data_IF_441909309649
#
_entry.id   IF_441909309649
#
_cell.length_a   1.000
_cell.length_b   1.000
_cell.length_c   1.000
_cell.angle_alpha   90.00
_cell.angle_beta   90.00
_cell.angle_gamma   90.00
#
_symmetry.space_group_name_H-M   'P 1'
#
loop_
_entity.id
_entity.type
_entity.pdbx_description
1 polymer ?
#
# COMPACT_ATOMS: atom_id res chain seq x y z
N UNK A 1 12.96 -53.42 -28.39
CA UNK A 1 11.19 -52.65 -27.98
C UNK A 1 11.21 -51.99 -27.02
N UNK A 2 11.62 -50.79 -26.40
CA UNK A 2 10.71 -49.88 -27.00
C UNK A 2 9.20 -49.92 -25.85
N UNK A 3 9.47 -49.15 -24.69
CA UNK A 3 8.20 -48.28 -24.33
C UNK A 3 8.89 -47.54 -22.95
N UNK A 4 8.65 -46.03 -23.64
CA UNK A 4 8.88 -44.63 -23.10
C UNK A 4 7.62 -44.46 -21.90
N UNK A 5 8.58 -43.62 -20.62
CA UNK A 5 7.77 -43.06 -20.13
C UNK A 5 6.60 -41.86 -20.27
N UNK A 6 5.61 -41.97 -20.13
CA UNK A 6 4.59 -40.91 -19.52
C UNK A 6 3.81 -41.01 -18.43
N UNK A 7 4.58 -40.02 -17.93
CA UNK A 7 3.35 -39.36 -15.97
C UNK A 7 3.50 -37.94 -17.05
N UNK A 8 2.53 -38.04 -17.72
CA UNK A 8 2.02 -36.33 -17.53
C UNK A 8 0.60 -36.11 -16.83
N UNK A 9 1.00 -34.52 -15.52
CA UNK A 9 0.54 -34.73 -14.61
C UNK A 9 -1.04 -33.82 -15.10
N UNK A 10 -1.97 -34.24 -14.02
CA UNK A 10 -3.63 -33.73 -15.15
C UNK A 10 -4.44 -32.49 -14.27
N UNK A 11 -3.10 -31.15 -14.15
CA UNK A 11 -3.42 -30.14 -13.53
C UNK A 11 -3.18 -28.91 -14.32
N UNK A 12 -3.46 -28.91 -15.66
CA UNK A 12 -3.58 -28.28 -16.76
C UNK A 12 -5.34 -27.71 -17.15
N UNK A 13 -6.48 -28.04 -16.40
CA UNK A 13 -7.83 -27.96 -17.42
C UNK A 13 -8.71 -26.83 -16.55
N UNK A 14 -7.98 -25.97 -15.56
CA UNK A 14 -9.33 -25.35 -14.51
C UNK A 14 -9.15 -23.83 -14.64
N UNK A 15 -7.56 -23.30 -14.94
CA UNK A 15 -7.60 -21.92 -15.16
C UNK A 15 -7.11 -21.41 -16.28
N UNK A 16 -8.10 -20.32 -16.89
CA UNK A 16 -7.14 -19.84 -17.63
C UNK A 16 -5.98 -19.68 -17.95
N UNK A 17 -5.76 -19.20 -19.08
CA UNK A 17 -4.59 -18.23 -19.51
C UNK A 17 -4.55 -16.69 -19.42
N UNK A 18 -3.31 -16.34 -19.09
CA UNK A 18 -3.61 -14.23 -18.45
C UNK A 18 -2.35 -13.93 -19.43
N UNK A 19 -2.27 -13.06 -19.93
CA UNK A 19 -1.34 -12.64 -21.60
C UNK A 19 0.02 -13.02 -20.87
N UNK A 20 1.15 -13.42 -21.27
CA UNK A 20 2.59 -13.35 -21.43
C UNK A 20 2.49 -12.13 -22.57
N UNK A 21 3.06 -11.11 -22.00
CA UNK A 21 3.49 -9.81 -23.07
C UNK A 21 5.16 -10.45 -23.20
N UNK A 22 5.23 -11.07 -24.19
CA UNK A 22 6.75 -10.82 -24.93
C UNK A 22 7.08 -9.63 -25.60
N UNK A 23 8.48 -9.24 -25.02
CA UNK A 23 8.82 -7.79 -25.27
C UNK A 23 9.90 -8.51 -26.47
N UNK A 24 9.35 -8.89 -27.47
CA UNK A 24 10.32 -8.53 -28.73
C UNK A 24 10.82 -7.16 -29.06
N UNK A 25 11.97 -7.34 -29.36
CA UNK A 25 12.49 -6.54 -30.01
C UNK A 25 11.93 -6.34 -31.98
N UNK A 26 11.43 -5.27 -32.15
CA UNK A 26 11.43 -4.93 -33.51
C UNK A 26 11.89 -3.22 -34.19
N UNK A 27 13.11 -3.44 -34.46
CA UNK A 27 13.33 -2.31 -35.19
C UNK A 27 12.57 -1.70 -36.59
N UNK A 28 12.82 -0.68 -36.72
CA UNK A 28 11.93 0.01 -38.47
C UNK A 28 12.00 1.50 -37.84
N UNK A 29 12.90 2.18 -38.05
CA UNK A 29 13.06 3.39 -39.31
C UNK A 29 11.53 3.94 -39.50
N UNK A 30 11.43 5.46 -39.45
CA UNK A 30 12.31 6.25 -40.51
C UNK A 30 11.14 8.06 -40.29
N UNK A 31 12.34 8.72 -40.26
CA UNK A 31 11.83 10.26 -40.89
C UNK A 31 11.94 11.36 -40.30
N UNK A 32 12.03 12.38 -40.43
CA UNK A 32 13.36 13.15 -40.81
C UNK A 32 12.59 14.27 -40.29
N UNK A 33 14.11 15.04 -40.08
CA UNK A 33 14.26 16.82 -40.04
C UNK A 33 15.20 16.94 -39.98
N UNK A 34 16.49 17.29 -41.11
CA UNK A 34 17.34 18.11 -41.22
C UNK A 34 17.58 18.83 -40.36
N UNK A 35 18.53 19.44 -39.76
CA UNK A 35 18.65 20.90 -39.14
C UNK A 35 20.23 20.93 -39.09
N UNK A 36 21.04 21.95 -40.31
CA UNK A 36 22.19 22.31 -40.14
C UNK A 36 22.38 23.14 -39.10
N UNK A 37 23.77 22.31 -38.59
CA UNK A 37 25.11 23.17 -37.47
C UNK A 37 25.17 24.38 -38.58
N UNK A 38 25.78 25.76 -38.15
CA UNK A 38 26.42 26.26 -38.78
C UNK A 38 28.29 26.24 -37.72
N UNK A 39 28.94 26.43 -39.21
CA UNK A 39 30.56 26.05 -39.01
C UNK A 39 30.78 27.66 -39.10
N UNK A 40 31.62 28.38 -38.03
CA UNK A 40 32.59 29.37 -37.95
C UNK A 40 33.33 29.11 -36.83
N UNK A 41 34.62 29.00 -36.08
CA UNK A 41 35.98 29.32 -37.40
C UNK A 41 36.29 30.95 -38.07
N UNK A 42 36.62 30.93 -36.68
CA UNK A 42 37.73 32.43 -36.13
C UNK A 42 38.76 31.67 -35.39
N UNK A 43 39.99 31.19 -36.14
CA UNK A 43 41.57 31.96 -36.35
C UNK A 43 41.66 32.81 -34.95
N UNK A 44 43.16 31.49 -34.78
CA UNK A 44 44.35 31.09 -33.92
C UNK A 44 45.51 32.47 -35.00
N UNK A 45 45.38 33.50 -33.86
CA UNK A 45 46.79 34.29 -34.91
C UNK A 45 48.17 34.29 -34.14
N UNK A 46 48.87 33.68 -34.89
CA UNK A 46 50.28 33.99 -34.48
C UNK A 46 50.61 34.95 -33.48
N UNK A 47 51.32 34.41 -32.65
CA UNK A 47 52.29 35.11 -31.49
C UNK A 47 53.69 35.52 -32.06
N UNK A 48 54.12 36.08 -33.10
CA UNK A 48 55.46 36.56 -33.17
C UNK A 48 56.25 36.27 -32.27
N UNK A 49 57.13 35.94 -31.66
CA UNK A 49 58.59 36.05 -31.16
C UNK A 49 59.26 37.48 -31.68
N UNK A 50 59.04 38.23 -30.95
CA UNK A 50 59.89 39.73 -30.65
C UNK A 50 61.07 39.58 -30.11
N UNK A 51 62.28 39.74 -31.13
CA UNK A 51 63.76 38.93 -30.59
C UNK A 51 64.31 40.25 -30.70
N UNK A 52 64.72 41.52 -30.14
CA UNK A 52 65.07 42.17 -29.30
C UNK A 52 66.64 42.46 -29.98
N UNK A 53 66.79 43.43 -31.40
CA UNK A 53 68.25 43.44 -31.69
C UNK A 53 68.25 44.73 -31.64
N UNK A 54 69.25 45.22 -30.58
CA UNK A 54 69.66 46.14 -31.17
C UNK A 54 70.95 46.47 -31.50
N UNK A 55 71.33 47.59 -32.65
CA UNK A 55 72.01 47.85 -33.52
C UNK A 55 73.43 48.84 -32.60
N UNK A 56 74.58 48.26 -32.39
CA UNK A 56 75.39 48.72 -31.87
C UNK A 56 76.06 50.00 -33.15
N UNK A 57 76.05 50.96 -32.42
CA UNK A 57 77.02 51.92 -33.19
C UNK A 57 78.56 52.11 -32.83
N UNK A 58 78.98 51.83 -33.76
CA UNK A 58 80.58 52.22 -33.18
C UNK A 58 81.54 52.87 -34.80
N UNK A 59 81.88 53.73 -34.97
CA UNK A 59 82.85 54.70 -35.91
C UNK A 59 83.47 54.11 -37.32
N UNK A 60 83.01 55.14 -38.10
CA UNK A 60 83.77 55.45 -39.10
C UNK A 60 84.40 56.92 -39.64
N UNK A 61 85.68 56.28 -39.29
CA UNK A 61 86.48 57.75 -39.64
C UNK A 61 86.36 59.05 -40.15
N UNK A 62 86.25 60.58 -39.82
CA UNK A 62 86.25 61.29 -40.33
C UNK A 62 87.50 61.66 -41.63
N UNK A 63 87.20 61.74 -42.63
CA UNK A 63 88.31 62.35 -43.58
C UNK A 63 87.61 63.40 -43.71
N UNK A 64 88.32 64.62 -43.69
CA UNK A 64 88.10 65.97 -43.83
C UNK A 64 88.88 66.52 -44.78
N UNK A 65 88.08 66.78 -46.68
CA UNK A 65 88.52 66.93 -47.32
C UNK A 65 87.95 68.22 -47.79
N UNK A 66 87.89 69.52 -47.39
CA UNK A 66 87.77 70.62 -48.64
C UNK A 66 86.95 70.59 -49.53
N UNK A 67 85.90 70.84 -50.09
CA UNK A 67 85.87 70.91 -51.44
C UNK A 67 84.16 72.04 -51.87
N UNK A 68 84.29 72.98 -51.83
CA UNK A 68 83.20 73.76 -52.95
C UNK A 68 81.89 74.43 -52.35
N UNK A 69 81.29 75.44 -52.01
CA UNK A 69 80.05 76.00 -51.13
C UNK A 69 78.92 76.26 -52.57
N UNK A 70 78.94 76.17 -53.99
CA UNK A 70 77.60 76.71 -54.60
C UNK A 70 76.74 75.60 -54.64
N UNK A 71 77.34 74.40 -54.91
CA UNK A 71 76.21 73.20 -55.25
C UNK A 71 75.54 72.17 -54.57
N UNK A 72 76.08 72.57 -52.95
CA UNK A 72 75.13 71.93 -51.75
C UNK A 72 74.07 72.73 -51.72
N UNK A 73 73.58 74.10 -52.12
CA UNK A 73 72.73 74.70 -52.09
C UNK A 73 71.79 74.45 -52.61
N UNK A 74 71.90 73.86 -54.05
CA UNK A 74 70.79 73.62 -54.99
C UNK A 74 70.09 71.57 -55.24
N UNK A 75 71.20 70.99 -54.37
CA UNK A 75 70.71 70.04 -53.57
C UNK A 75 69.75 70.13 -52.54
N UNK A 76 70.18 71.04 -51.59
CA UNK A 76 69.26 71.57 -50.07
C UNK A 76 68.01 72.01 -50.26
N UNK A 77 67.76 72.59 -51.68
CA UNK A 77 66.57 73.13 -51.94
C UNK A 77 65.71 71.95 -52.26
N UNK A 78 66.12 71.19 -53.17
CA UNK A 78 65.69 70.56 -53.49
C UNK A 78 64.87 69.05 -52.98
N UNK A 79 65.41 68.83 -51.67
CA UNK A 79 65.71 67.62 -50.88
C UNK A 79 64.73 68.37 -50.00
N UNK A 80 64.90 69.74 -49.23
CA UNK A 80 63.42 70.47 -48.90
C UNK A 80 62.21 70.79 -49.79
N UNK A 81 62.48 70.49 -50.83
CA UNK A 81 60.41 70.34 -51.32
C UNK A 81 60.57 68.82 -51.23
N UNK A 82 61.02 68.02 -51.67
CA UNK A 82 60.96 66.61 -51.47
C UNK A 82 59.83 66.24 -50.23
N UNK A 83 61.04 66.74 -48.60
CA UNK A 83 60.36 66.83 -47.66
C UNK A 83 59.21 67.50 -47.72
N UNK A 84 59.03 68.73 -48.00
CA UNK A 84 57.85 69.43 -47.61
C UNK A 84 56.47 68.50 -48.06
N UNK A 85 56.86 67.90 -49.82
CA UNK A 85 55.62 67.22 -50.03
C UNK A 85 55.50 66.24 -49.84
N UNK A 86 56.47 65.08 -49.22
CA UNK A 86 56.64 64.22 -48.22
C UNK A 86 55.43 64.20 -46.39
N UNK A 87 56.45 64.88 -46.23
CA UNK A 87 55.28 66.02 -45.16
C UNK A 87 53.66 65.89 -45.19
N UNK A 88 53.90 67.08 -46.41
CA UNK A 88 52.00 67.21 -46.85
C UNK A 88 51.39 65.86 -46.98
N UNK A 89 51.96 64.70 -48.01
CA UNK A 89 51.26 63.38 -47.82
C UNK A 89 51.50 62.82 -46.66
N UNK A 90 52.23 62.39 -46.07
CA UNK A 90 52.19 62.13 -44.71
C UNK A 90 50.94 62.95 -43.27
N UNK A 91 50.50 64.06 -43.47
CA UNK A 91 50.01 65.00 -42.93
C UNK A 91 48.62 64.73 -44.04
N UNK A 92 48.37 64.31 -45.26
CA UNK A 92 47.42 63.75 -45.80
C UNK A 92 46.75 62.40 -45.28
N UNK A 93 47.48 61.63 -44.99
CA UNK A 93 47.83 60.32 -44.42
C UNK A 93 46.76 60.45 -42.53
N UNK A 94 47.58 61.32 -42.20
CA UNK A 94 47.37 61.30 -40.46
C UNK A 94 46.02 62.25 -40.68
N UNK A 95 45.67 62.96 -41.40
CA UNK A 95 44.02 63.08 -41.23
C UNK A 95 43.54 62.48 -41.77
N UNK A 96 43.64 61.63 -42.58
CA UNK A 96 42.49 60.47 -43.06
C UNK A 96 42.76 59.21 -41.70
N UNK A 97 43.77 58.92 -41.17
CA UNK A 97 43.91 58.45 -39.73
C UNK A 97 43.37 58.95 -38.57
N UNK A 98 42.99 60.15 -38.55
CA UNK A 98 42.40 60.81 -37.54
C UNK A 98 40.43 60.18 -37.97
N UNK A 99 39.94 60.65 -39.10
CA UNK A 99 38.80 60.77 -39.55
C UNK A 99 38.51 59.35 -39.60
N UNK A 100 39.71 58.09 -39.91
CA UNK A 100 39.35 56.60 -39.41
C UNK A 100 39.20 56.05 -37.90
N UNK A 101 40.22 56.85 -37.05
CA UNK A 101 39.66 56.68 -35.27
C UNK A 101 38.94 57.27 -34.91
N UNK A 102 38.03 58.76 -35.52
CA UNK A 102 37.07 58.77 -35.53
C UNK A 102 35.50 58.68 -35.57
N UNK A 103 35.90 57.56 -36.25
CA UNK A 103 35.05 56.45 -37.03
C UNK A 103 34.76 55.30 -36.43
N UNK A 104 36.13 54.71 -36.18
CA UNK A 104 36.54 53.20 -35.40
C UNK A 104 35.48 53.93 -33.76
N UNK A 105 35.61 54.88 -33.29
CA UNK A 105 35.24 55.59 -31.71
C UNK A 105 34.04 55.24 -31.78
N UNK A 106 33.28 56.20 -32.71
CA UNK A 106 32.11 56.22 -33.00
C UNK A 106 31.00 54.94 -33.05
N UNK A 107 31.69 53.79 -33.89
CA UNK A 107 31.31 52.45 -34.30
C UNK A 107 31.43 51.74 -33.08
N UNK A 108 32.62 52.11 -32.18
CA UNK A 108 32.94 51.45 -30.58
C UNK A 108 31.73 52.13 -29.78
N UNK A 109 31.33 53.26 -29.89
CA UNK A 109 30.17 53.71 -28.87
C UNK A 109 29.31 53.12 -29.70
N UNK A 110 28.72 53.21 -30.58
CA UNK A 110 27.49 52.32 -31.08
C UNK A 110 26.98 51.22 -30.64
N UNK A 111 27.91 50.41 -31.27
CA UNK A 111 28.37 48.87 -30.54
C UNK A 111 28.39 49.00 -28.83
N UNK A 112 28.93 49.81 -27.93
CA UNK A 112 28.76 49.40 -26.40
C UNK A 112 27.38 49.82 -26.23
N UNK A 113 26.72 50.70 -27.15
CA UNK A 113 24.98 51.09 -26.60
C UNK A 113 23.94 49.83 -26.97
N UNK A 114 24.78 49.25 -28.15
CA UNK A 114 23.75 48.04 -28.69
C UNK A 114 23.91 47.11 -27.44
N UNK A 115 25.14 46.71 -27.64
CA UNK A 115 25.26 45.66 -26.28
C UNK A 115 24.70 45.87 -24.94
N UNK A 116 24.48 47.59 -24.18
CA UNK A 116 23.80 47.68 -23.26
C UNK A 116 22.32 47.55 -23.61
N UNK A 117 21.94 48.20 -25.12
CA UNK A 117 20.20 47.58 -25.02
C UNK A 117 20.14 45.81 -24.81
N UNK A 118 20.72 45.08 -25.79
CA UNK A 118 20.51 43.81 -26.07
C UNK A 118 20.98 43.18 -24.27
N UNK A 119 21.75 43.29 -23.20
CA UNK A 119 21.82 43.17 -21.91
C UNK A 119 20.34 43.33 -21.03
N UNK A 120 20.01 44.88 -21.55
CA UNK A 120 18.61 45.47 -20.91
C UNK A 120 17.47 44.42 -21.39
N UNK A 121 17.49 44.04 -22.89
CA UNK A 121 16.47 43.36 -23.10
C UNK A 121 15.95 42.15 -22.66
N UNK A 122 17.82 41.36 -22.44
CA UNK A 122 17.30 39.70 -21.90
C UNK A 122 17.27 39.65 -20.56
N UNK A 123 17.35 40.77 -19.62
CA UNK A 123 17.11 40.70 -18.48
C UNK A 123 15.75 41.13 -18.31
N UNK A 124 15.19 41.87 -19.38
CA UNK A 124 13.61 41.87 -19.42
C UNK A 124 12.64 40.64 -19.86
N UNK A 125 13.19 39.74 -21.19
CA UNK A 125 13.18 38.66 -20.91
C UNK A 125 13.22 37.44 -19.93
N UNK A 126 14.16 37.88 -19.21
CA UNK A 126 14.44 36.52 -17.77
C UNK A 126 13.54 36.86 -16.49
N UNK A 127 13.01 38.07 -16.68
CA UNK A 127 11.67 37.99 -15.26
C UNK A 127 10.97 37.11 -15.99
N UNK A 128 10.69 36.08 -15.45
CA UNK A 128 9.44 35.47 -15.75
C UNK A 128 8.40 35.93 -15.67
N UNK A 129 7.57 35.68 -16.73
CA UNK A 129 6.60 36.55 -16.99
C UNK A 129 5.45 36.10 -15.67
N UNK A 130 5.06 37.38 -14.90
CA UNK A 130 4.03 37.75 -14.08
C UNK A 130 2.47 36.71 -14.20
N UNK A 131 2.20 36.26 -15.52
CA UNK A 131 1.20 35.47 -15.87
C UNK A 131 1.65 33.91 -15.88
N UNK A 132 2.67 33.87 -15.76
CA UNK A 132 3.13 32.18 -15.47
C UNK A 132 2.95 32.08 -13.95
N UNK A 133 3.42 32.87 -13.34
CA UNK A 133 3.57 33.05 -11.97
C UNK A 133 1.94 32.62 -11.31
N UNK A 134 1.03 33.54 -11.96
CA UNK A 134 -0.59 33.26 -11.86
C UNK A 134 -1.10 32.14 -12.27
N UNK A 135 -0.46 31.46 -13.01
CA UNK A 135 -1.05 30.56 -13.79
C UNK A 135 0.06 28.95 -13.23
N UNK A 136 0.74 29.48 -12.58
CA UNK A 136 1.52 28.59 -11.58
C UNK A 136 1.10 28.17 -10.12
N UNK A 137 0.36 29.54 -9.99
CA UNK A 137 -0.31 29.34 -8.22
C UNK A 137 -1.80 29.04 -8.03
N UNK A 138 -2.38 29.29 -9.98
CA UNK A 138 -3.66 28.28 -9.95
C UNK A 138 -3.65 26.78 -10.02
N UNK A 139 -2.14 26.45 -11.01
CA UNK A 139 -1.73 24.67 -11.02
C UNK A 139 -1.78 24.13 -9.64
N UNK A 140 -1.29 25.18 -8.67
CA UNK A 140 -0.84 24.50 -7.44
C UNK A 140 -2.46 24.39 -6.48
N UNK A 141 -3.15 25.30 -6.92
CA UNK A 141 -4.11 25.48 -6.00
C UNK A 141 -5.18 24.20 -6.67
N UNK A 142 -5.10 24.13 -7.58
CA UNK A 142 -5.91 22.92 -8.17
C UNK A 142 -5.28 21.75 -7.85
N UNK A 143 -4.11 21.43 -7.83
CA UNK A 143 -3.61 20.45 -7.44
C UNK A 143 -3.70 20.01 -6.00
N UNK A 144 -3.26 21.35 -4.76
CA UNK A 144 -4.26 20.82 -3.50
C UNK A 144 -5.48 20.47 -3.76
N UNK A 145 -6.71 20.77 -4.24
CA UNK A 145 -8.02 21.19 -4.21
C UNK A 145 -8.22 19.56 -4.92
N UNK A 146 -7.50 19.05 -5.84
CA UNK A 146 -7.38 17.62 -6.21
C UNK A 146 -7.10 16.84 -5.36
N UNK A 147 -5.92 17.17 -4.56
CA UNK A 147 -5.29 15.78 -3.43
C UNK A 147 -6.88 15.89 -1.95
N UNK A 148 -6.99 17.18 -1.78
CA UNK A 148 -8.33 17.32 -0.74
C UNK A 148 -9.29 16.12 -1.01
N UNK A 149 -9.50 16.58 -2.36
CA UNK A 149 -11.13 15.81 -2.97
C UNK A 149 -10.74 14.41 -2.68
N UNK A 150 -9.12 13.71 -3.11
CA UNK A 150 -8.78 12.19 -3.64
C UNK A 150 -9.37 11.83 -2.21
N UNK A 151 -8.67 12.67 -0.99
CA UNK A 151 -8.91 12.09 0.62
C UNK A 151 -9.61 12.04 1.25
N UNK A 152 -10.83 13.35 1.13
CA UNK A 152 -12.18 13.08 1.14
C UNK A 152 -12.47 11.72 0.40
N UNK A 153 -12.33 11.63 -1.03
CA UNK A 153 -13.13 9.91 -1.33
C UNK A 153 -12.53 8.83 -0.77
N UNK A 154 -11.22 8.63 -0.38
CA UNK A 154 -10.63 7.80 0.40
C UNK A 154 -10.83 7.55 1.75
N UNK A 155 -11.06 8.49 2.13
CA UNK A 155 -12.34 8.50 3.50
C UNK A 155 -13.40 7.74 3.55
N UNK A 156 -14.08 8.74 2.39
CA UNK A 156 -15.87 8.38 2.61
C UNK A 156 -15.40 6.66 1.60
N UNK A 157 -14.85 6.20 1.16
CA UNK A 157 -14.97 4.90 1.25
C UNK A 157 -14.56 4.09 2.31
N UNK A 158 -13.79 4.41 2.83
CA UNK A 158 -13.03 3.42 4.00
C UNK A 158 -14.66 3.74 4.92
N UNK A 159 -15.21 4.52 5.08
CA UNK A 159 -16.05 4.83 6.09
C UNK A 159 -17.46 4.20 5.36
N UNK A 160 -17.61 4.12 4.04
CA UNK A 160 -18.44 2.80 3.59
C UNK A 160 -18.06 1.26 3.80
N UNK A 161 -16.76 0.75 3.71
CA UNK A 161 -16.45 -0.44 4.22
C UNK A 161 -16.83 -0.78 5.56
N UNK A 162 -16.70 0.17 6.25
CA UNK A 162 -16.76 0.41 7.72
C UNK A 162 -18.28 -0.47 8.41
N UNK A 163 -19.00 0.63 7.26
CA UNK A 163 -20.42 0.59 7.41
C UNK A 163 -21.03 -1.04 6.87
N UNK A 164 -20.25 -0.98 5.61
CA UNK A 164 -21.04 -2.43 5.16
C UNK A 164 -20.43 -3.95 6.11
N UNK A 165 -19.37 -3.51 6.63
CA UNK A 165 -18.59 -4.48 8.01
C UNK A 165 -19.66 -4.56 8.66
N UNK A 166 -19.97 -3.32 9.06
CA UNK A 166 -21.25 -3.73 10.27
C UNK A 166 -22.40 -3.98 10.00
N UNK A 167 -22.70 -3.73 8.66
CA UNK A 167 -24.45 -4.02 8.35
C UNK A 167 -24.42 -5.54 8.27
N UNK A 168 -23.16 -6.10 7.80
CA UNK A 168 -23.10 -7.62 7.98
C UNK A 168 -22.69 -8.26 8.96
N UNK A 169 -22.23 -7.60 9.95
CA UNK A 169 -22.44 -8.07 11.72
C UNK A 169 -23.56 -8.23 11.79
N UNK A 170 -24.51 -6.97 11.54
CA UNK A 170 -25.55 -7.31 12.16
C UNK A 170 -27.27 -8.21 11.38
N UNK A 171 -26.55 -8.48 9.84
CA UNK A 171 -27.09 -8.99 9.56
C UNK A 171 -26.75 -10.56 10.14
N UNK A 172 -25.71 -11.25 10.45
CA UNK A 172 -25.20 -12.48 10.84
C UNK A 172 -25.39 -12.15 12.04
N UNK A 173 -25.49 -11.34 12.98
CA UNK A 173 -26.68 -11.73 14.39
C UNK A 173 -27.69 -11.87 14.23
N UNK A 174 -28.39 -11.27 13.52
CA UNK A 174 -30.07 -11.45 13.10
C UNK A 174 -30.03 -12.68 12.15
N UNK A 175 -29.62 -13.23 11.69
CA UNK A 175 -29.64 -14.63 11.72
C UNK A 175 -29.20 -15.43 12.73
N UNK A 176 -28.84 -15.47 13.55
CA UNK A 176 -27.80 -16.07 14.59
C UNK A 176 -29.30 -16.01 15.30
N UNK A 177 -29.79 -15.26 15.67
CA UNK A 177 -31.57 -14.92 16.84
C UNK A 177 -32.56 -15.43 16.28
N UNK A 178 -32.28 -15.40 14.74
CA UNK A 178 -33.70 -16.03 14.36
C UNK A 178 -33.75 -17.27 14.34
N UNK A 179 -32.49 -18.30 14.27
CA UNK A 179 -32.23 -19.26 14.36
C UNK A 179 -32.70 -19.88 15.77
N UNK A 180 -32.11 -19.49 16.68
CA UNK A 180 -32.48 -19.25 17.71
C UNK A 180 -34.02 -19.30 18.46
N UNK A 181 -34.39 -18.11 17.98
CA UNK A 181 -36.04 -18.26 18.22
C UNK A 181 -36.92 -19.10 17.12
N UNK A 182 -36.44 -20.45 15.75
CA UNK A 182 -36.75 -21.21 15.75
C UNK A 182 -36.57 -22.10 16.13
N UNK A 183 -35.61 -22.81 16.85
CA UNK A 183 -35.06 -23.82 17.48
C UNK A 183 -35.72 -23.60 18.96
N UNK A 184 -36.20 -22.75 19.15
CA UNK A 184 -37.09 -22.55 20.97
C UNK A 184 -38.66 -22.68 20.73
N UNK A 185 -38.92 -22.56 19.30
CA UNK A 185 -40.09 -22.55 18.95
C UNK A 185 -40.68 -23.75 18.35
N UNK A 186 -39.99 -24.78 17.87
CA UNK A 186 -39.94 -25.97 17.57
C UNK A 186 -39.40 -26.70 18.96
N UNK A 187 -39.00 -26.31 19.73
CA UNK A 187 -38.80 -27.00 21.04
C UNK A 187 -40.36 -27.24 22.04
N UNK A 188 -40.75 -25.98 22.14
CA UNK A 188 -42.05 -25.65 22.47
C UNK A 188 -43.41 -26.05 21.92
N UNK A 189 -43.35 -26.75 20.24
CA UNK A 189 -44.04 -27.60 19.85
C UNK A 189 -44.06 -29.11 19.99
N UNK A 190 -42.67 -29.32 20.31
CA UNK A 190 -42.46 -30.68 21.12
C UNK A 190 -42.89 -30.56 22.19
N UNK A 191 -42.97 -29.70 22.79
CA UNK A 191 -43.36 -30.31 25.09
C UNK A 191 -44.64 -30.24 24.26
N UNK A 192 -45.44 -29.38 23.92
CA UNK A 192 -46.40 -29.59 23.54
C UNK A 192 -47.82 -30.74 22.94
N UNK A 193 -46.83 -31.15 22.10
CA UNK A 193 -46.90 -32.46 21.43
C UNK A 193 -46.91 -33.54 22.82
N UNK A 194 -45.86 -33.33 23.92
CA UNK A 194 -45.60 -34.40 24.42
C UNK A 194 -46.51 -34.23 25.92
N UNK A 195 -46.85 -32.91 26.21
CA UNK A 195 -47.95 -32.46 27.08
C UNK A 195 -49.39 -33.24 26.32
N UNK A 196 -49.65 -33.20 25.43
CA UNK A 196 -50.92 -34.01 24.43
C UNK A 196 -50.76 -35.23 24.57
N UNK A 197 -49.68 -35.97 24.46
CA UNK A 197 -49.57 -37.36 24.55
C UNK A 197 -49.72 -37.79 26.05
N UNK A 198 -49.09 -36.70 27.30
CA UNK A 198 -48.97 -37.29 28.40
C UNK A 198 -50.75 -37.12 28.69
N UNK A 199 -51.36 -36.04 28.61
CA UNK A 199 -52.71 -36.09 28.57
C UNK A 199 -53.25 -36.93 27.95
N UNK A 200 -53.42 -37.98 26.87
CA UNK A 200 -53.59 -39.21 26.33
C UNK A 200 -53.82 -40.31 27.18
N UNK A 201 -52.71 -40.48 27.37
CA UNK A 201 -52.19 -41.60 28.33
C UNK A 201 -53.30 -41.12 29.88
N UNK A 202 -52.83 -40.23 30.36
CA UNK A 202 -53.39 -40.32 31.78
C UNK A 202 -55.26 -40.17 31.51
N UNK A 203 -55.66 -39.93 30.06
CA UNK A 203 -56.99 -40.16 29.97
C UNK A 203 -57.51 -42.05 29.57
N UNK A 204 -56.47 -42.05 29.39
CA UNK A 204 -56.14 -44.28 28.92
C UNK A 204 -56.25 -44.62 30.15
N UNK A 205 -55.41 -44.12 30.92
CA UNK A 205 -55.13 -44.84 32.55
C UNK A 205 -56.56 -44.64 33.47
N UNK A 206 -56.91 -43.39 33.29
CA UNK A 206 -58.67 -43.04 33.79
C UNK A 206 -59.45 -43.93 33.37
N UNK A 207 -59.58 -44.11 32.19
CA UNK A 207 -60.67 -45.22 31.75
C UNK A 207 -60.49 -46.52 32.41
N UNK A 208 -59.42 -47.21 32.28
CA UNK A 208 -58.98 -48.46 32.79
C UNK A 208 -59.41 -48.25 34.55
N UNK A 209 -59.06 -47.06 35.22
CA UNK A 209 -59.08 -47.23 36.44
C UNK A 209 -60.59 -47.49 36.57
N UNK A 210 -61.86 -46.29 35.71
CA UNK A 210 -63.10 -46.11 35.79
C UNK A 210 -63.71 -47.96 35.56
N UNK A 211 -63.23 -48.20 34.31
CA UNK A 211 -63.67 -50.17 34.28
C UNK A 211 -62.75 -51.12 35.29
N UNK A 212 -61.62 -50.47 35.98
CA UNK A 212 -61.72 -51.25 36.88
C UNK A 212 -62.77 -51.63 38.44
N UNK A 213 -63.01 -50.64 38.21
CA UNK A 213 -63.83 -49.86 39.54
C UNK A 213 -65.26 -50.50 39.17
N UNK A 214 -65.48 -50.47 37.96
CA UNK A 214 -66.85 -51.00 37.20
C UNK A 214 -66.82 -52.62 37.37
N UNK A 215 -65.77 -53.14 37.22
CA UNK A 215 -65.72 -54.75 37.50
C UNK A 215 -65.61 -55.02 39.12
N UNK A 216 -65.03 -54.48 39.27
CA UNK A 216 -64.95 -54.47 41.66
C UNK A 216 -66.47 -54.44 41.78
N UNK A 217 -67.32 -53.41 41.21
CA UNK A 217 -68.91 -53.56 41.67
C UNK A 217 -69.25 -54.57 41.32
N UNK A 218 -69.13 -55.16 39.65
CA UNK A 218 -70.20 -55.95 39.48
C UNK A 218 -69.71 -57.60 39.89
N UNK A 219 -68.52 -57.77 40.85
CA UNK A 219 -67.87 -58.62 41.45
C UNK A 219 -69.00 -58.67 42.82
N UNK A 220 -68.75 -57.79 43.32
CA UNK A 220 -69.05 -57.63 44.29
C UNK A 220 -70.49 -57.39 44.24
N UNK A 221 -71.54 -57.08 43.86
CA UNK A 221 -72.78 -57.52 43.47
C UNK A 221 -72.97 -59.23 43.20
N UNK A 222 -72.46 -59.22 42.54
CA UNK A 222 -72.65 -61.06 41.66
C UNK A 222 -72.34 -62.02 43.33
N UNK A 223 -71.32 -61.79 44.12
CA UNK A 223 -70.91 -62.41 45.28
C UNK A 223 -71.99 -61.82 46.40
N UNK A 224 -72.35 -60.78 46.41
CA UNK A 224 -73.77 -60.24 47.31
C UNK A 224 -75.20 -61.52 46.91
N UNK A 225 -74.96 -61.57 45.63
CA UNK A 225 -76.45 -62.37 44.68
C UNK A 225 -76.26 -64.04 45.91
N UNK A 226 -74.92 -64.33 45.27
CA UNK A 226 -74.73 -65.85 45.02
C UNK A 226 -74.40 -65.87 46.97
N UNK A 227 -74.37 -65.12 47.29
CA UNK A 227 -74.24 -65.24 49.13
C UNK A 227 -75.72 -65.36 49.98
N UNK A 228 -76.31 -64.09 49.49
CA UNK A 228 -78.05 -64.47 49.48
C UNK A 228 -78.90 -65.98 48.97
N UNK A 229 -78.32 -66.23 47.82
CA UNK A 229 -78.97 -67.72 47.14
C UNK A 229 -78.20 -68.65 47.60
N UNK A 230 -76.89 -69.06 48.21
CA UNK A 230 -76.87 -70.06 49.38
C UNK A 230 -77.01 -69.70 50.89
N UNK A 231 -77.19 -68.97 51.27
CA UNK A 231 -78.11 -68.44 52.53
C UNK A 231 -79.80 -69.20 52.37
N UNK A 232 -79.86 -68.73 51.78
CA UNK A 232 -81.28 -69.54 50.76
C UNK A 232 -82.14 -70.54 50.21
N UNK A 233 -80.62 -71.40 49.90
CA UNK A 233 -80.32 -72.84 49.90
C UNK A 233 -79.95 -73.58 50.78
N UNK A 234 -79.58 -73.53 51.78
CA UNK A 234 -79.20 -73.25 53.29
C UNK A 234 -80.60 -73.33 53.65
N UNK A 235 -81.30 -72.46 54.10
CA UNK A 235 -82.36 -72.52 54.60
C UNK A 235 -83.86 -73.26 53.95
N UNK A 236 -83.57 -73.39 52.14
CA UNK A 236 -84.39 -74.39 51.79
C UNK A 236 -83.64 -76.29 51.97
N UNK A 237 -82.72 -76.05 51.74
CA UNK A 237 -82.08 -77.49 51.91
C UNK A 237 -81.80 -78.19 53.81
N UNK A 238 -82.60 -77.07 54.50
CA UNK A 238 -82.88 -77.53 55.92
C UNK A 238 -84.29 -78.17 55.48
N UNK A 239 -85.30 -78.01 54.91
CA UNK A 239 -86.50 -78.76 54.74
C UNK A 239 -87.11 -79.28 53.68
N UNK A 240 -85.78 -79.96 52.80
CA UNK A 240 -86.49 -80.95 51.62
C UNK A 240 -86.03 -81.79 50.99
N UNK A 241 -85.95 -83.41 51.80
CA UNK A 241 -84.90 -84.29 50.98
C UNK A 241 -86.22 -85.02 50.57
N UNK A 242 -86.33 -85.31 49.57
CA UNK A 242 -86.95 -86.61 49.12
C UNK A 242 -87.08 -86.78 47.55
N UNK A 243 -86.71 -87.88 46.95
CA UNK A 243 -86.42 -88.30 45.92
C UNK A 243 -87.60 -88.48 45.02
N UNK A 244 -87.52 -88.36 43.20
CA UNK A 244 -88.12 -89.48 42.69
C UNK A 244 -87.81 -89.16 41.47
N UNK A 245 -87.86 -90.45 40.62
CA UNK A 245 -87.01 -90.98 39.53
C UNK A 245 -88.39 -90.89 38.40
N UNK A 246 -88.47 -90.48 37.57
CA UNK A 246 -89.06 -90.74 36.55
C UNK A 246 -88.83 -90.14 34.75
N UNK A 247 -88.54 -90.44 33.88
CA UNK A 247 -88.70 -91.49 33.01
C UNK A 247 -87.09 -91.03 31.88
N UNK A 248 -87.22 -92.71 31.34
CA UNK A 248 -86.01 -93.24 30.50
C UNK A 248 -86.35 -93.00 29.05
N UNK A 249 -86.20 -91.67 28.38
CA UNK A 249 -85.51 -91.43 26.60
C UNK A 249 -84.59 -92.53 26.66
N UNK A 250 -84.39 -92.95 25.30
CA UNK A 250 -83.29 -93.88 24.97
C UNK A 250 -81.74 -93.12 25.32
N UNK A 251 -81.24 -93.62 26.35
CA UNK A 251 -80.44 -93.18 27.11
C UNK A 251 -79.25 -93.40 26.31
N UNK A 252 -79.53 -94.30 25.44
CA UNK A 252 -78.39 -95.02 24.63
C UNK A 252 -77.98 -94.29 23.16
N UNK A 253 -79.10 -93.25 22.78
CA UNK A 253 -79.08 -92.65 21.56
C UNK A 253 -78.82 -91.24 22.22
N UNK A 254 -79.21 -90.69 23.12
CA UNK A 254 -78.92 -89.78 23.91
C UNK A 254 -77.51 -89.54 24.29
N UNK A 255 -76.91 -90.58 25.35
CA UNK A 255 -75.38 -91.08 25.73
C UNK A 255 -74.57 -90.61 24.60
N UNK A 256 -74.84 -91.71 23.07
CA UNK A 256 -73.95 -91.78 22.25
C UNK A 256 -73.92 -90.08 21.46
N UNK A 257 -75.06 -89.22 21.49
CA UNK A 257 -74.92 -87.94 20.81
C UNK A 257 -74.45 -87.30 21.46
N UNK A 258 -74.65 -87.11 22.53
CA UNK A 258 -73.74 -86.10 24.35
C UNK A 258 -72.37 -86.78 23.72
N UNK A 259 -71.81 -88.07 23.65
CA UNK A 259 -70.52 -88.74 23.32
C UNK A 259 -69.88 -88.17 22.03
N UNK A 260 -70.57 -88.07 21.36
CA UNK A 260 -70.21 -87.42 20.16
C UNK A 260 -70.13 -85.58 19.80
N UNK A 261 -71.19 -85.15 20.87
CA UNK A 261 -70.71 -84.12 20.56
C UNK A 261 -69.54 -83.78 21.45
N UNK A 262 -69.18 -84.20 22.15
CA UNK A 262 -68.16 -83.82 22.99
C UNK A 262 -67.01 -84.24 22.50
N UNK A 263 -66.75 -85.32 21.65
CA UNK A 263 -65.86 -85.50 20.72
C UNK A 263 -65.38 -84.28 19.71
N UNK A 264 -66.66 -83.88 19.18
CA UNK A 264 -66.62 -82.55 18.12
C UNK A 264 -66.12 -81.45 18.97
N UNK A 265 -66.77 -81.48 20.15
CA UNK A 265 -66.44 -80.01 20.97
C UNK A 265 -64.71 -80.16 21.42
N UNK A 266 -64.49 -81.42 21.70
CA UNK A 266 -62.93 -81.30 22.05
C UNK A 266 -61.69 -81.66 21.18
N UNK A 267 -62.33 -82.45 19.95
CA UNK A 267 -61.56 -81.71 18.67
C UNK A 267 -61.23 -80.43 18.26
N UNK A 268 -62.85 -79.78 18.11
CA UNK A 268 -62.18 -78.53 17.72
C UNK A 268 -61.73 -77.49 18.69
N UNK A 269 -62.31 -77.93 19.95
CA UNK A 269 -61.04 -77.34 21.42
C UNK A 269 -59.68 -77.28 21.09
N UNK A 270 -59.05 -78.63 20.80
CA UNK A 270 -57.61 -78.68 20.45
C UNK A 270 -57.19 -78.16 19.05
N UNK A 271 -57.97 -78.04 18.04
CA UNK A 271 -57.67 -77.15 16.93
C UNK A 271 -57.41 -75.85 16.79
N UNK A 272 -58.49 -75.08 17.73
CA UNK A 272 -58.28 -73.98 18.20
C UNK A 272 -57.68 -73.66 18.95
N UNK A 273 -56.97 -74.28 20.12
CA UNK A 273 -55.88 -74.10 20.76
C UNK A 273 -54.52 -73.87 20.14
N UNK A 274 -54.48 -75.25 18.89
CA UNK A 274 -53.50 -75.35 18.19
C UNK A 274 -53.25 -74.37 16.92
N UNK A 275 -54.06 -73.66 16.48
CA UNK A 275 -54.51 -72.04 15.36
C UNK A 275 -54.38 -71.31 16.65
N UNK A 276 -54.54 -71.07 17.91
CA UNK A 276 -53.65 -70.10 18.85
C UNK A 276 -52.49 -70.18 18.96
N UNK A 277 -51.89 -71.41 19.52
CA UNK A 277 -50.28 -71.42 19.87
C UNK A 277 -49.84 -70.94 18.25
N UNK A 278 -50.13 -71.29 17.06
CA UNK A 278 -49.06 -71.22 16.07
C UNK A 278 -49.59 -69.91 15.52
N UNK A 279 -50.40 -69.18 15.64
CA UNK A 279 -50.85 -67.87 15.24
C UNK A 279 -49.46 -66.90 16.78
N UNK A 280 -50.10 -67.41 17.53
CA UNK A 280 -48.65 -66.66 18.77
C UNK A 280 -47.09 -67.15 18.70
N UNK A 281 -46.72 -68.02 18.11
CA UNK A 281 -45.52 -68.29 17.91
C UNK A 281 -45.14 -67.65 16.35
N UNK A 282 -45.97 -67.52 15.55
CA UNK A 282 -45.59 -67.03 14.47
C UNK A 282 -46.02 -65.49 14.29
N UNK A 283 -46.49 -64.53 15.45
CA UNK A 283 -46.60 -63.66 15.92
C UNK A 283 -45.54 -62.83 16.19
N UNK A 284 -44.51 -63.37 17.51
CA UNK A 284 -43.43 -63.67 18.14
C UNK A 284 -42.28 -63.95 16.91
N UNK A 285 -42.30 -64.78 16.04
CA UNK A 285 -41.35 -64.72 15.47
C UNK A 285 -41.49 -63.49 14.34
N UNK A 286 -42.55 -62.85 14.13
CA UNK A 286 -42.34 -61.74 12.91
C UNK A 286 -42.31 -60.61 13.97
N UNK A 287 -42.27 -60.54 14.92
CA UNK A 287 -41.90 -59.03 15.94
C UNK A 287 -40.05 -59.86 16.36
N UNK A 288 -39.60 -60.70 16.09
CA UNK A 288 -38.31 -61.17 16.57
C UNK A 288 -37.90 -60.83 15.71
N UNK A 289 -38.03 -60.64 13.99
CA UNK A 289 -37.76 -60.75 12.47
C UNK A 289 -37.59 -59.08 12.51
N UNK A 290 -39.08 -58.64 12.64
CA UNK A 290 -38.73 -56.97 12.52
C UNK A 290 -37.57 -56.48 13.61
N UNK A 291 -37.37 -56.98 14.90
CA UNK A 291 -36.25 -56.56 15.94
C UNK A 291 -35.26 -56.58 15.29
N UNK A 292 -34.92 -57.48 14.72
CA UNK A 292 -33.35 -58.14 13.92
C UNK A 292 -33.26 -57.07 12.57
N UNK A 293 -34.63 -56.90 11.97
CA UNK A 293 -34.19 -55.81 10.90
C UNK A 293 -34.01 -54.71 11.57
N UNK A 294 -35.07 -54.18 12.43
CA UNK A 294 -34.50 -52.38 13.42
C UNK A 294 -33.01 -52.92 14.01
N UNK A 295 -32.60 -53.66 14.57
CA UNK A 295 -30.90 -53.50 14.92
C UNK A 295 -30.07 -53.49 13.68
N UNK A 296 -30.55 -54.38 12.45
CA UNK A 296 -29.71 -54.01 11.33
C UNK A 296 -29.60 -52.82 10.60
N UNK A 297 -30.68 -52.69 10.57
CA UNK A 297 -30.66 -50.84 10.19
C UNK A 297 -29.88 -49.95 10.79
N UNK A 298 -30.21 -50.12 12.21
CA UNK A 298 -29.66 -49.04 13.38
C UNK A 298 -27.80 -49.02 13.55
N UNK A 299 -27.76 -50.33 12.84
CA UNK A 299 -25.94 -50.62 12.87
C UNK A 299 -25.50 -50.28 11.18
N UNK A 300 -26.39 -49.98 10.55
CA UNK A 300 -25.93 -49.67 8.91
C UNK A 300 -25.98 -47.99 8.95
N UNK A 301 -26.70 -47.86 9.74
CA UNK A 301 -27.07 -46.24 9.83
C UNK A 301 -25.45 -45.54 10.81
N UNK A 302 -24.96 -46.43 12.05
CA UNK A 302 -24.11 -46.19 12.91
C UNK A 302 -23.06 -46.40 12.44
N UNK A 303 -22.90 -47.54 11.46
CA UNK A 303 -21.46 -47.22 10.37
C UNK A 303 -21.71 -46.32 9.14
N UNK A 304 -22.75 -45.95 8.95
CA UNK A 304 -22.26 -44.64 7.98
C UNK A 304 -22.14 -43.37 8.78
N UNK A 305 -22.89 -42.66 9.53
CA UNK A 305 -22.52 -42.00 10.86
C UNK A 305 -20.52 -42.11 10.82
N UNK A 306 -20.03 -43.38 11.21
CA UNK A 306 -18.59 -43.48 11.39
C UNK A 306 -18.07 -43.16 10.16
N UNK A 307 -18.53 -43.49 9.18
CA UNK A 307 -17.82 -42.90 7.60
C UNK A 307 -17.76 -41.32 7.54
N UNK A 308 -18.97 -41.28 7.82
CA UNK A 308 -19.09 -39.80 7.66
C UNK A 308 -18.62 -38.75 8.49
N UNK A 309 -18.23 -39.01 9.85
CA UNK A 309 -17.18 -38.49 10.65
C UNK A 309 -15.96 -38.86 10.06
N UNK A 310 -15.46 -40.37 10.06
CA UNK A 310 -13.78 -40.05 9.15
C UNK A 310 -13.80 -39.29 7.72
N UNK A 311 -14.86 -39.05 6.99
CA UNK A 311 -14.71 -38.13 5.99
C UNK A 311 -14.28 -36.29 6.70
N UNK A 312 -15.40 -36.10 7.56
CA UNK A 312 -15.60 -34.84 8.03
C UNK A 312 -13.89 -34.83 8.53
N UNK A 313 -13.39 -35.51 9.33
CA UNK A 313 -12.03 -35.33 10.17
C UNK A 313 -11.03 -35.52 9.20
N UNK A 314 -10.93 -35.95 7.87
CA UNK A 314 -9.93 -35.76 7.30
C UNK A 314 -10.18 -34.59 6.61
N UNK A 315 -11.16 -34.64 5.92
CA UNK A 315 -11.74 -32.86 5.53
C UNK A 315 -10.91 -31.66 5.65
N UNK A 316 -10.88 -31.61 7.88
CA UNK A 316 -10.58 -30.99 8.97
C UNK A 316 -9.29 -30.98 8.65
N UNK A 317 -8.21 -32.11 8.45
CA UNK A 317 -6.64 -32.51 8.23
C UNK A 317 -6.59 -31.92 7.29
N UNK A 318 -7.16 -32.02 6.36
CA UNK A 318 -6.58 -31.44 4.79
C UNK A 318 -6.52 -29.98 4.72
N UNK A 319 -8.06 -29.29 5.48
CA UNK A 319 -7.90 -27.69 4.99
C UNK A 319 -6.70 -26.93 6.56
N UNK A 320 -6.59 -28.12 7.38
CA UNK A 320 -6.12 -27.52 8.32
C UNK A 320 -4.47 -27.50 7.71
N UNK A 321 -4.20 -28.58 7.06
CA UNK A 321 -2.56 -28.69 6.24
C UNK A 321 -2.43 -27.47 5.28
N UNK A 322 -3.72 -27.19 4.58
CA UNK A 322 -3.75 -26.14 3.88
C UNK A 322 -3.84 -24.37 4.50
N UNK A 323 -3.97 -24.60 5.22
CA UNK A 323 -3.93 -23.18 6.04
C UNK A 323 -2.40 -23.13 6.37
N UNK A 324 -1.91 -24.34 7.29
CA UNK A 324 -0.59 -24.22 7.32
C UNK A 324 0.40 -23.49 6.29
N UNK A 325 -0.16 -24.59 5.12
CA UNK A 325 1.12 -24.48 3.78
C UNK A 325 0.49 -22.75 3.04
N UNK A 326 -0.24 -22.33 3.64
CA UNK A 326 -1.17 -20.49 3.03
C UNK A 326 -0.16 -20.07 4.19
N UNK A 327 0.22 -19.99 5.12
CA UNK A 327 0.62 -19.22 6.19
C UNK A 327 2.26 -19.21 6.08
N UNK A 328 2.76 -20.72 6.21
CA UNK A 328 4.22 -20.42 5.18
C UNK A 328 4.82 -19.51 3.64
N UNK A 329 3.41 -19.66 2.96
CA UNK A 329 4.06 -18.96 1.90
C UNK A 329 4.01 -17.10 2.10
N UNK A 330 3.10 -17.29 2.97
CA UNK A 330 2.37 -16.00 3.48
C UNK A 330 4.31 -15.44 4.51
N UNK A 331 4.73 -16.21 5.30
CA UNK A 331 5.25 -15.76 5.80
C UNK A 331 6.73 -15.74 5.05
N UNK A 332 6.95 -16.92 3.94
CA UNK A 332 8.16 -16.86 2.57
C UNK A 332 7.97 -15.44 2.17
N UNK A 333 6.73 -14.78 1.88
CA UNK A 333 6.15 -13.82 0.99
C UNK A 333 6.66 -12.38 1.92
N UNK A 334 6.46 -12.54 3.15
CA UNK A 334 6.95 -11.52 3.88
C UNK A 334 8.71 -11.28 4.15
N UNK A 335 9.18 -12.44 4.35
CA UNK A 335 10.48 -12.42 4.61
C UNK A 335 11.18 -12.14 3.49
N UNK A 336 10.66 -12.73 2.36
CA UNK A 336 11.31 -11.81 1.26
C UNK A 336 10.92 -10.33 1.07
N UNK A 337 10.20 -9.70 1.07
CA UNK A 337 9.65 -7.97 0.89
C UNK A 337 10.53 -7.99 1.94
N UNK A 338 10.91 -8.04 3.24
CA UNK A 338 11.68 -7.39 4.20
C UNK A 338 13.28 -7.73 3.61
N UNK A 339 13.87 -8.67 3.27
CA UNK A 339 15.06 -8.56 2.48
C UNK A 339 15.17 -7.90 1.53
N UNK A 340 14.12 -7.47 0.71
CA UNK A 340 13.62 -6.39 -0.42
C UNK A 340 14.39 -5.49 0.29
N UNK A 341 13.27 -4.79 0.97
CA UNK A 341 13.47 -3.32 1.83
C UNK A 341 14.67 -3.55 2.57
N UNK A 342 15.46 -4.13 3.32
CA UNK A 342 16.70 -3.85 4.26
C UNK A 342 17.98 -3.80 2.69
N UNK A 343 17.72 -4.94 1.91
CA UNK A 343 18.44 -4.44 0.29
C UNK A 343 18.70 -2.60 -0.04
N UNK A 344 17.25 -2.28 -0.03
CA UNK A 344 16.62 -1.39 -0.45
C UNK A 344 17.42 -0.10 0.46
N UNK A 345 17.22 -0.48 1.94
CA UNK A 345 17.76 0.66 2.59
C UNK A 345 19.27 0.71 2.64
N UNK A 346 19.93 -0.59 2.34
CA UNK A 346 21.29 -0.20 2.19
C UNK A 346 21.98 -0.21 1.10
N UNK A 347 21.31 0.11 0.25
CA UNK A 347 21.75 1.27 -1.17
C UNK A 347 21.43 2.72 -1.03
N UNK A 348 20.50 2.48 -0.33
CA UNK A 348 20.11 4.13 0.61
C UNK A 348 20.87 4.65 0.73
N UNK A 349 21.87 4.12 2.16
CA UNK A 349 22.42 4.38 3.10
C UNK A 349 24.37 4.75 2.50
N UNK A 350 24.54 3.64 1.61
CA UNK A 350 25.44 3.62 0.70
C UNK A 350 25.54 4.95 -0.33
N UNK A 351 24.25 5.39 -1.04
CA UNK A 351 24.02 6.16 -2.09
C UNK A 351 24.37 7.82 -0.67
N UNK A 352 23.72 7.84 0.42
CA UNK A 352 23.97 8.68 1.49
C UNK A 352 25.44 8.80 1.62
N UNK A 353 26.05 8.35 2.14
CA UNK A 353 27.45 8.11 2.34
C UNK A 353 28.42 8.48 1.34
N UNK A 354 28.17 8.00 0.14
CA UNK A 354 28.82 8.73 -1.18
C UNK A 354 28.53 10.06 -1.28
N UNK A 355 27.51 10.66 -1.15
CA UNK A 355 26.84 11.95 -1.39
C UNK A 355 27.43 12.67 -0.31
N UNK A 356 27.83 12.20 1.03
CA UNK A 356 28.34 12.85 1.89
C UNK A 356 29.84 13.11 2.01
N UNK A 357 30.73 11.94 1.29
CA UNK A 357 32.09 11.57 0.92
C UNK A 357 32.41 13.04 0.24
N UNK A 358 31.55 12.73 -1.40
CA UNK A 358 31.91 13.94 -2.21
C UNK A 358 31.74 15.07 -1.58
N UNK A 359 30.67 15.34 -0.79
CA UNK A 359 30.56 16.75 -0.61
C UNK A 359 31.79 17.45 0.48
N UNK A 360 31.81 15.96 1.60
CA UNK A 360 33.50 16.53 2.06
C UNK A 360 34.71 17.18 1.16
N UNK A 361 34.87 16.05 0.59
CA UNK A 361 35.62 16.24 -0.51
C UNK A 361 35.43 17.47 -1.26
N UNK A 362 35.18 18.14 -1.66
CA UNK A 362 34.13 19.19 -2.07
C UNK A 362 34.76 20.41 -1.71
N UNK A 363 34.04 20.36 -0.24
CA UNK A 363 34.37 21.36 0.91
C UNK A 363 35.78 21.20 0.82
N UNK A 364 36.66 20.19 1.45
CA UNK A 364 37.97 20.14 1.37
C UNK A 364 39.04 20.79 -0.39
N UNK A 365 38.54 20.78 -1.23
CA UNK A 365 39.23 21.67 -2.64
C UNK A 365 38.85 23.01 -2.11
N UNK A 366 37.84 23.47 -1.97
CA UNK A 366 36.85 24.62 -1.73
C UNK A 366 38.04 25.40 -1.06
N UNK A 367 38.88 25.10 0.61
CA UNK A 367 39.80 24.95 1.42
C UNK A 367 41.22 25.04 1.05
N UNK A 368 41.23 24.30 -0.34
CA UNK A 368 42.49 24.28 -0.29
C UNK A 368 42.58 25.47 -1.93
N UNK A 369 41.96 25.45 -2.63
CA UNK A 369 41.72 26.82 -3.65
C UNK A 369 42.11 28.14 -2.80
N UNK A 370 41.00 28.58 -1.56
CA UNK A 370 41.15 29.45 -0.67
C UNK A 370 42.88 29.76 -0.23
N UNK A 371 43.19 28.59 0.32
CA UNK A 371 44.53 28.92 0.70
C UNK A 371 45.62 29.18 -0.30
N UNK A 372 45.81 28.29 -1.56
CA UNK A 372 46.43 28.79 -2.77
C UNK A 372 45.63 29.96 -3.33
N UNK A 373 44.91 30.54 -3.18
CA UNK A 373 44.57 32.34 -3.28
C UNK A 373 45.11 33.00 -2.49
N UNK A 374 45.60 32.53 -1.34
CA UNK A 374 45.87 33.52 -0.25
C UNK A 374 47.67 33.64 -0.41
N UNK A 375 48.14 32.56 -0.89
CA UNK A 375 49.62 32.01 -1.41
C UNK A 375 49.79 33.03 -2.82
N UNK A 376 49.00 32.62 -3.29
CA UNK A 376 49.24 33.63 -4.46
C UNK A 376 49.11 35.19 -4.50
N UNK A 377 48.19 35.75 -3.30
CA UNK A 377 47.65 37.01 -2.94
C UNK A 377 49.15 37.52 -1.99
N UNK A 378 49.65 36.53 -1.27
CA UNK A 378 51.15 37.35 -1.02
C UNK A 378 52.34 37.42 -1.66
N UNK A 379 52.44 36.23 -2.41
CA UNK A 379 53.39 36.58 -3.51
C UNK A 379 53.28 37.45 -4.94
N UNK A 380 52.05 38.45 -5.19
CA UNK A 380 51.75 39.17 -5.01
C UNK A 380 52.00 40.74 -4.92
N UNK A 381 52.11 40.59 -3.67
CA UNK A 381 52.13 41.79 -2.76
C UNK A 381 54.38 41.61 -2.68
N UNK A 382 54.68 40.16 -2.54
CA UNK A 382 55.93 40.66 -2.64
C UNK A 382 56.68 41.09 -3.87
N UNK A 383 56.29 40.86 -4.91
CA UNK A 383 56.31 40.79 -6.19
C UNK A 383 56.34 42.23 -6.48
N UNK A 384 55.20 42.80 -6.17
CA UNK A 384 54.92 44.71 -5.95
C UNK A 384 55.72 44.86 -5.12
N UNK A 385 56.24 44.42 -3.77
CA UNK A 385 57.63 44.88 -3.05
C UNK A 385 58.66 45.02 -3.48
N UNK A 386 59.34 43.77 -4.60
CA UNK A 386 60.50 43.66 -4.82
C UNK A 386 60.09 45.06 -6.60
N UNK A 387 59.50 45.04 -6.76
CA UNK A 387 59.66 46.20 -8.37
C UNK A 387 59.58 47.22 -7.29
N UNK A 388 59.06 47.84 -6.67
CA UNK A 388 59.06 48.90 -5.93
C UNK A 388 60.47 49.65 -5.06
N UNK A 389 61.10 48.44 -5.12
CA UNK A 389 62.79 48.26 -4.13
C UNK A 389 63.64 48.74 -5.68
N UNK A 390 63.30 47.56 -6.57
CA UNK A 390 64.05 47.75 -8.11
C UNK A 390 63.63 49.16 -8.60
N UNK A 391 62.66 49.83 -8.68
CA UNK A 391 62.48 51.32 -9.31
C UNK A 391 63.29 52.16 -8.22
N UNK A 392 63.23 51.81 -6.65
CA UNK A 392 63.96 52.59 -5.77
C UNK A 392 65.79 52.61 -6.26
N UNK A 393 66.44 51.29 -6.63
CA UNK A 393 67.60 51.32 -7.01
C UNK A 393 67.69 52.23 -8.40
N UNK A 394 66.89 52.17 -9.46
CA UNK A 394 67.24 52.67 -10.73
C UNK A 394 66.95 54.20 -10.37
N UNK A 395 66.19 54.60 -9.31
CA UNK A 395 66.89 55.86 -8.68
C UNK A 395 67.72 56.43 -8.30
N UNK A 396 68.22 55.28 -7.61
CA UNK A 396 69.89 55.63 -6.82
C UNK A 396 70.92 55.33 -8.07
N UNK A 397 70.43 54.27 -8.79
CA UNK A 397 71.54 54.81 -9.94
C UNK A 397 71.94 55.34 -10.90
N UNK A 398 70.42 55.98 -11.43
CA UNK A 398 70.08 57.17 -11.97
C UNK A 398 70.54 58.39 -11.38
N UNK A 399 70.72 58.78 -9.77
CA UNK A 399 70.96 59.60 -8.73
C UNK A 399 72.84 59.44 -8.73
N UNK A 400 73.12 58.22 -8.62
CA UNK A 400 74.68 58.07 -8.11
C UNK A 400 75.65 57.86 -9.42
N UNK A 401 75.02 57.09 -10.24
CA UNK A 401 75.43 56.70 -12.17
C UNK A 401 75.71 58.28 -13.09
N UNK A 402 75.55 59.39 -12.59
CA UNK A 402 75.06 60.95 -13.37
C UNK A 402 76.32 61.83 -13.02
N UNK A 403 77.40 61.54 -13.46
CA UNK A 403 78.15 62.57 -13.87
C UNK A 403 78.99 62.21 -15.28
N UNK A 404 78.13 62.85 -15.91
CA UNK A 404 78.58 63.27 -17.15
C UNK A 404 77.96 62.24 -18.37
N UNK A 405 77.19 62.74 -19.52
CA UNK A 405 77.24 63.87 -20.61
C UNK A 405 76.01 63.81 -21.37
N UNK A 406 75.37 64.88 -21.66
CA UNK A 406 74.61 65.42 -22.52
C UNK A 406 73.85 64.43 -23.32
N UNK A 407 72.63 64.71 -24.09
CA UNK A 407 71.91 66.09 -24.32
C UNK A 407 70.92 65.42 -25.40
N UNK A 408 69.37 66.03 -25.70
CA UNK A 408 68.71 67.09 -25.80
C UNK A 408 67.59 67.45 -25.92
N UNK A 409 66.90 68.03 -25.94
CA UNK A 409 65.37 68.48 -26.09
C UNK A 409 64.28 67.49 -26.88
N UNK A 410 63.28 67.15 -26.54
CA UNK A 410 62.28 68.75 -26.50
C UNK A 410 60.81 67.98 -25.82
N UNK A 411 59.94 69.52 -25.28
CA UNK A 411 58.46 69.42 -24.71
C UNK A 411 57.17 68.54 -25.06
N UNK A 412 56.44 68.43 -24.10
CA UNK A 412 55.24 68.23 -24.69
C UNK A 412 54.69 68.06 -22.86
N UNK A 413 54.18 69.11 -22.71
CA UNK A 413 52.64 69.54 -21.90
C UNK A 413 51.86 68.37 -20.84
N UNK A 414 51.93 68.81 -19.62
CA UNK A 414 51.31 68.20 -18.64
C UNK A 414 49.71 67.72 -19.13
N UNK A 415 49.52 66.78 -18.09
CA UNK A 415 48.14 66.45 -18.32
C UNK A 415 47.89 65.07 -17.05
N UNK A 416 48.39 65.49 -15.87
CA UNK A 416 47.64 64.78 -14.50
C UNK A 416 45.79 64.72 -14.51
N UNK A 417 45.76 63.15 -14.51
CA UNK A 417 44.22 63.46 -13.87
C UNK A 417 44.68 62.09 -13.14
N UNK A 418 44.70 62.49 -11.93
CA UNK A 418 44.29 61.65 -10.96
C UNK A 418 42.78 60.96 -10.64
N UNK A 419 42.92 59.45 -10.65
CA UNK A 419 42.01 58.70 -10.38
C UNK A 419 42.53 57.45 -9.34
N UNK A 420 42.00 57.84 -8.40
CA UNK A 420 41.69 57.17 -6.96
C UNK A 420 40.38 56.43 -7.43
N UNK A 421 40.08 54.76 -6.81
CA UNK A 421 39.38 54.21 -6.87
C UNK A 421 39.25 53.02 -5.62
N UNK A 422 39.08 53.59 -4.60
CA UNK A 422 38.92 52.60 -3.35
C UNK A 422 38.02 51.31 -3.92
N UNK A 423 38.28 50.01 -3.56
CA UNK A 423 38.00 48.40 -3.00
C UNK A 423 37.20 49.15 -2.26
N UNK A 424 35.51 48.75 -2.31
CA UNK A 424 34.83 48.52 -1.32
C UNK A 424 34.87 47.01 -0.72
N UNK A 425 35.18 46.52 0.24
CA UNK A 425 34.92 44.99 1.15
C UNK A 425 33.07 45.15 1.19
N UNK A 426 32.97 44.01 0.28
CA UNK A 426 31.74 43.58 0.74
C UNK A 426 31.57 41.88 1.20
N UNK A 427 31.33 42.14 2.40
CA UNK A 427 31.42 41.38 3.56
C UNK A 427 30.32 40.19 3.29
N UNK A 428 30.42 39.13 3.23
CA UNK A 428 29.38 38.18 2.77
C UNK A 428 29.02 37.69 4.46
N UNK A 429 28.01 37.80 4.86
CA UNK A 429 27.39 37.21 6.14
C UNK A 429 26.89 35.95 5.94
N UNK A 430 27.52 35.00 6.20
CA UNK A 430 26.65 33.97 6.57
C UNK A 430 25.75 33.62 7.37
N UNK A 431 24.84 33.37 7.40
CA UNK A 431 23.13 33.23 8.34
C UNK A 431 23.26 31.80 8.47
N UNK A 432 23.37 31.88 10.08
CA UNK A 432 23.50 30.30 10.39
C UNK A 432 22.20 30.01 10.68
N UNK A 433 21.75 29.32 9.98
CA UNK A 433 20.37 28.56 10.09
C UNK A 433 19.95 27.95 11.10
N UNK A 434 19.51 28.33 12.32
CA UNK A 434 19.17 27.52 13.76
C UNK A 434 17.89 26.33 13.47
N UNK A 435 18.39 25.26 13.47
CA UNK A 435 17.40 23.86 14.01
C UNK A 435 16.59 24.48 14.53
N UNK A 436 15.24 24.75 15.11
CA UNK A 436 14.24 24.40 16.29
C UNK A 436 13.87 23.00 16.22
N UNK A 437 13.60 22.08 16.84
CA UNK A 437 12.99 20.80 17.00
C UNK A 437 11.94 21.41 18.08
N UNK A 438 10.77 21.40 18.38
CA UNK A 438 9.70 21.33 19.44
C UNK A 438 9.08 19.74 18.97
N UNK A 439 9.17 19.00 19.85
CA UNK A 439 8.36 18.16 20.24
C UNK A 439 7.65 19.17 21.69
N UNK A 440 5.98 17.87 20.99
CA UNK A 440 4.79 18.60 22.01
C UNK A 440 4.34 17.10 22.49
N UNK A 441 4.52 16.70 23.60
CA UNK A 441 3.70 15.65 24.45
C UNK A 441 2.28 15.43 24.33
N UNK A 442 2.00 14.15 24.34
CA UNK A 442 1.18 13.52 24.68
C UNK A 442 0.40 13.72 25.68
N UNK A 443 -1.23 14.57 26.28
CA UNK A 443 -1.52 13.95 27.42
C UNK A 443 -3.00 13.63 26.95
N UNK A 444 -3.04 12.38 27.58
CA UNK A 444 -4.51 11.56 27.98
C UNK A 444 -4.93 12.55 28.72
N UNK A 445 -6.82 12.25 28.79
CA UNK A 445 -7.37 12.27 29.38
C UNK A 445 -8.64 11.46 29.93
N UNK A 446 -8.00 10.87 31.18
CA UNK A 446 -9.08 10.05 31.47
C UNK A 446 -9.24 10.55 33.01
N UNK A 447 -10.69 11.02 33.36
CA UNK A 447 -11.38 10.66 34.19
C UNK A 447 -12.78 9.93 34.13
N UNK A 448 -13.08 8.97 34.85
CA UNK A 448 -13.16 8.77 36.25
C UNK A 448 -14.19 9.66 37.01
N UNK A 449 -15.37 9.22 37.35
CA UNK A 449 -16.25 9.83 38.11
C UNK A 449 -17.58 9.43 38.25
N UNK A 450 -18.18 8.50 38.97
CA UNK A 450 -19.63 8.56 38.80
C UNK A 450 -20.39 8.92 40.33
N UNK A 451 -21.46 9.01 40.10
CA UNK A 451 -22.38 9.10 41.56
C UNK A 451 -23.68 9.90 40.84
N UNK A 452 -25.17 8.76 40.68
CA UNK A 452 -25.43 7.77 41.60
C UNK A 452 -26.68 8.59 42.19
N UNK A 453 -27.89 7.71 42.51
CA UNK A 453 -29.28 7.66 42.87
C UNK A 453 -30.22 8.00 42.71
N UNK A 454 -31.36 7.74 42.37
CA UNK A 454 -32.53 7.52 43.25
C UNK A 454 -34.00 8.14 42.56
N UNK A 455 -34.57 7.70 41.96
CA UNK A 455 -36.06 7.98 42.56
C UNK A 455 -37.08 6.99 41.85
N UNK A 456 -37.31 6.20 42.28
CA UNK A 456 -38.80 5.51 42.13
C UNK A 456 -39.68 6.26 43.07
N UNK A 457 -40.73 6.77 43.25
CA UNK A 457 -41.91 5.55 43.25
C UNK A 457 -43.28 5.09 42.48
N UNK A 458 -43.92 4.18 43.16
CA UNK A 458 -45.20 4.33 42.90
C UNK A 458 -46.16 3.79 41.69
N UNK A 459 -47.28 3.28 40.79
CA UNK A 459 -47.87 2.32 41.85
C UNK A 459 -48.57 1.13 40.72
N UNK A 460 -48.65 -0.10 41.23
CA UNK A 460 -49.86 -0.83 41.80
C UNK A 460 -50.95 -0.77 41.15
N UNK A 461 -51.83 -1.53 40.59
CA UNK A 461 -53.07 -2.16 40.16
C UNK A 461 -52.99 -2.85 39.72
N UNK A 462 -52.99 -4.38 39.67
CA UNK A 462 -54.54 -5.27 40.02
C UNK A 462 -55.62 -5.02 39.41
N UNK A 463 -55.48 -5.84 38.17
CA UNK A 463 -57.04 -6.51 37.85
C UNK A 463 -56.93 -8.23 37.36
N UNK A 464 -57.58 -8.88 37.90
CA UNK A 464 -57.62 -10.26 37.70
C UNK A 464 -59.52 -10.09 37.64
N UNK A 465 -59.94 -11.14 36.64
CA UNK A 465 -60.78 -11.41 36.02
C UNK A 465 -61.21 -12.71 35.13
N UNK A 466 -61.55 -13.59 35.10
CA UNK A 466 -61.38 -14.75 34.65
C UNK A 466 -63.18 -14.69 33.25
N UNK A 467 -63.35 -15.75 32.41
CA UNK A 467 -63.82 -16.89 32.51
C UNK A 467 -64.59 -17.56 30.87
N UNK A 468 -64.44 -18.36 30.81
CA UNK A 468 -65.17 -18.86 29.64
C UNK A 468 -65.61 -18.62 28.53
N UNK A 469 -64.67 -19.85 27.00
CA UNK A 469 -65.52 -20.46 26.73
C UNK A 469 -65.14 -21.75 26.20
#
# INVERSE_FOLDING_TARGET
MTSRDLYTSSYKKIFGESPRSASHLYSSSSRSSQAYRPRDNYTSISSYRKISRSPASHLASVHQVDFDLPQSTALSNELKIVRTNEKEQLQGLNDRFVTYIEKVHNLEQQNKLLEAEVTLLRQKQSEPSRLSQLYEQEIRELRSRLEEQLHEKDQAQLDCEHLENAVHQLQEKLELETNKREEAEDAMKNFRKDVDHATLDRLQLEKKVESLLDEVAFLRKVHEEEVAELQAAVTEAQVTVEMDVVSKPDLTAALKEIRMQYEVLSTRNQQSAEEWYQTKIANVSQEAARNNDNIRQAKEELSEYRRQLQARTLEIDALRSANESLERQLQEAEDRSNEEITHMQETINQLDNALRTTKAEMARHLREYQDLLNVKMALDIEIAAYRKLLEGEETRLTTVGGSGMFGIGYPYSSGSYSGGKSYTSSTVTIRKEERKEEKKEEKKDVSDGGKGGGASPIKASSEKTPSKN
#
